data_IF_502916384078
#
_entry.id   IF_502916384078
#
_cell.length_a   1.000
_cell.length_b   1.000
_cell.length_c   1.000
_cell.angle_alpha   90.00
_cell.angle_beta   90.00
_cell.angle_gamma   90.00
#
_symmetry.space_group_name_H-M   'P 1'
#
loop_
_entity.id
_entity.type
_entity.pdbx_description
1 polymer ?
#
# COMPACT_ATOMS: atom_id res chain seq x y z
N UNK A 1 -32.53 29.15 -40.99
CA UNK A 1 -31.05 29.79 -40.80
C UNK A 1 -30.57 29.86 -39.54
N UNK A 2 -31.88 29.74 -38.52
CA UNK A 2 -31.16 30.33 -37.16
C UNK A 2 -31.86 29.55 -36.05
N UNK A 3 -31.57 28.34 -36.21
CA UNK A 3 -32.27 27.06 -35.27
C UNK A 3 -30.92 26.42 -35.30
N UNK A 4 -29.56 26.08 -36.16
CA UNK A 4 -28.23 25.63 -36.31
C UNK A 4 -27.19 26.26 -35.29
N UNK A 5 -27.63 27.44 -35.02
CA UNK A 5 -26.60 28.64 -34.43
C UNK A 5 -27.01 28.47 -33.10
N UNK A 6 -28.32 28.45 -32.48
CA UNK A 6 -28.38 28.07 -31.30
C UNK A 6 -28.62 27.11 -30.50
N UNK A 7 -27.94 25.73 -31.40
CA UNK A 7 -27.67 24.59 -30.85
C UNK A 7 -26.72 24.36 -30.84
N UNK A 8 -25.42 24.95 -31.78
CA UNK A 8 -24.34 25.36 -31.77
C UNK A 8 -23.47 26.10 -30.60
N UNK A 9 -24.09 27.36 -30.14
CA UNK A 9 -24.17 28.03 -29.19
C UNK A 9 -24.46 27.38 -27.69
N UNK A 10 -25.49 26.85 -27.40
CA UNK A 10 -25.53 25.66 -26.03
C UNK A 10 -24.70 24.76 -26.42
N UNK A 11 -24.02 23.87 -27.48
CA UNK A 11 -23.12 22.57 -27.25
C UNK A 11 -21.91 23.18 -26.60
N UNK A 12 -21.31 24.67 -26.95
CA UNK A 12 -20.21 25.08 -26.62
C UNK A 12 -20.00 25.81 -25.11
N UNK A 13 -21.49 26.00 -24.84
CA UNK A 13 -21.68 26.52 -23.52
C UNK A 13 -21.84 24.94 -22.55
N UNK A 14 -22.15 23.90 -22.88
CA UNK A 14 -22.38 22.74 -22.17
C UNK A 14 -20.63 22.01 -22.34
N UNK A 15 -20.17 22.31 -23.46
CA UNK A 15 -18.19 22.28 -23.19
C UNK A 15 -17.93 22.64 -22.31
N UNK A 16 -17.95 24.06 -22.02
CA UNK A 16 -17.36 24.79 -21.02
C UNK A 16 -17.57 24.82 -19.60
N UNK A 17 -19.38 24.13 -19.14
CA UNK A 17 -19.18 23.46 -17.84
C UNK A 17 -18.42 22.37 -17.45
N UNK A 18 -17.95 21.06 -17.94
CA UNK A 18 -17.18 20.39 -17.58
C UNK A 18 -15.80 20.43 -17.49
N UNK A 19 -15.34 21.47 -17.29
CA UNK A 19 -13.88 21.85 -17.01
C UNK A 19 -13.77 22.36 -15.30
N UNK A 20 -14.89 21.98 -14.43
CA UNK A 20 -14.14 22.10 -12.97
C UNK A 20 -14.58 20.95 -12.22
N UNK A 21 -14.21 19.76 -12.78
CA UNK A 21 -13.76 18.55 -12.16
C UNK A 21 -12.68 19.15 -11.03
N UNK A 22 -12.50 19.38 -9.64
CA UNK A 22 -11.39 20.07 -9.44
C UNK A 22 -10.33 18.65 -9.58
N UNK A 23 -9.56 19.32 -9.83
CA UNK A 23 -7.77 18.09 -9.95
C UNK A 23 -7.55 17.97 -8.73
N UNK A 24 -7.95 16.97 -7.90
CA UNK A 24 -7.39 16.36 -6.74
C UNK A 24 -6.08 16.70 -6.97
N UNK A 25 -5.15 17.32 -6.39
CA UNK A 25 -3.82 17.34 -5.85
C UNK A 25 -3.23 16.28 -6.28
N UNK A 26 -2.13 16.46 -7.47
CA UNK A 26 -1.99 15.55 -8.35
C UNK A 26 -0.23 15.61 -8.05
N UNK A 27 0.73 14.74 -8.18
CA UNK A 27 1.94 14.40 -8.37
C UNK A 27 2.74 15.49 -9.54
N UNK A 28 3.51 16.33 -8.91
CA UNK A 28 4.15 17.03 -10.43
C UNK A 28 4.61 16.04 -11.54
N UNK A 29 4.36 16.66 -12.66
CA UNK A 29 4.81 16.38 -14.35
C UNK A 29 6.36 15.43 -13.79
N UNK A 30 7.62 16.04 -13.40
CA UNK A 30 8.51 15.58 -13.19
C UNK A 30 8.35 14.08 -12.32
N UNK A 31 7.60 13.72 -11.40
CA UNK A 31 7.15 13.10 -10.06
C UNK A 31 6.48 12.04 -10.82
N UNK A 32 5.54 12.34 -11.76
CA UNK A 32 4.60 11.49 -12.47
C UNK A 32 5.85 10.93 -13.41
N UNK A 33 6.13 11.60 -13.89
CA UNK A 33 7.40 10.49 -15.24
C UNK A 33 8.29 9.63 -14.39
N UNK A 34 9.12 10.09 -13.07
CA UNK A 34 9.62 9.18 -12.44
C UNK A 34 9.15 7.88 -11.60
N UNK A 35 7.60 8.07 -11.57
CA UNK A 35 7.20 7.03 -10.97
C UNK A 35 6.64 5.93 -11.93
N UNK A 36 6.09 6.53 -13.15
CA UNK A 36 6.04 5.97 -14.09
C UNK A 36 7.78 5.18 -14.70
N UNK A 37 8.37 5.82 -14.59
CA UNK A 37 9.57 4.41 -15.30
C UNK A 37 9.74 3.89 -13.97
N UNK A 38 9.97 3.67 -12.79
CA UNK A 38 10.15 3.34 -11.73
C UNK A 38 9.34 1.90 -11.91
N UNK A 39 8.11 2.11 -12.59
CA UNK A 39 7.24 1.10 -12.54
C UNK A 39 7.54 -0.11 -13.45
N UNK A 40 8.34 0.20 -14.45
CA UNK A 40 8.67 -0.54 -15.11
C UNK A 40 9.59 -1.45 -14.86
N UNK A 41 10.53 -0.50 -13.81
CA UNK A 41 11.50 -2.07 -13.16
C UNK A 41 11.24 -3.10 -12.85
N UNK A 42 11.83 -4.36 -13.50
CA UNK A 42 11.48 -5.65 -12.83
C UNK A 42 11.11 -6.03 -11.47
N UNK A 43 11.80 -5.27 -10.93
CA UNK A 43 12.02 -5.71 -9.13
C UNK A 43 10.91 -4.45 -8.00
N UNK A 44 10.43 -3.94 -8.69
CA UNK A 44 9.20 -2.46 -8.47
C UNK A 44 8.10 -3.45 -8.52
N UNK A 45 7.30 -3.03 -7.37
CA UNK A 45 6.28 -3.47 -7.31
C UNK A 45 5.04 -2.06 -6.91
N UNK A 46 3.86 -1.86 -8.17
CA UNK A 46 2.96 -0.78 -7.90
C UNK A 46 1.66 -1.40 -6.98
N UNK A 47 1.11 -0.84 -6.19
CA UNK A 47 0.49 -1.32 -5.18
C UNK A 47 -0.79 -0.37 -5.89
N UNK A 48 -2.21 -0.44 -5.39
CA UNK A 48 -3.60 0.54 -5.71
C UNK A 48 -3.16 1.69 -5.24
N UNK A 49 -2.51 1.78 -4.18
CA UNK A 49 -2.91 3.58 -4.03
C UNK A 49 -1.86 3.88 -4.31
N UNK A 50 -0.97 3.55 -5.50
CA UNK A 50 -0.25 4.52 -6.00
C UNK A 50 1.15 4.40 -5.54
N UNK A 51 1.27 3.75 -4.47
CA UNK A 51 2.85 3.17 -3.86
C UNK A 51 3.40 2.05 -4.42
N UNK A 52 4.84 2.92 -5.03
CA UNK A 52 5.75 1.69 -5.33
C UNK A 52 6.40 1.42 -4.45
N UNK A 53 7.41 0.04 -4.54
CA UNK A 53 8.40 -0.11 -3.91
C UNK A 53 9.00 -1.07 -4.22
N UNK A 54 10.50 -1.33 -3.98
CA UNK A 54 11.30 -2.30 -4.01
C UNK A 54 12.09 -3.10 -2.86
N UNK A 55 12.09 -4.45 -2.88
CA UNK A 55 12.48 -4.98 -2.04
C UNK A 55 14.26 -4.99 -1.89
N UNK A 56 14.62 -4.16 -1.07
CA UNK A 56 16.42 -4.63 -0.91
C UNK A 56 16.86 -5.58 0.04
N UNK A 57 16.48 -5.51 1.01
CA UNK A 57 16.79 -6.78 1.91
C UNK A 57 15.42 -7.11 2.09
N UNK A 58 15.10 -8.92 2.61
CA UNK A 58 14.24 -8.97 2.95
C UNK A 58 15.03 -9.61 4.64
N UNK A 59 14.04 -9.30 5.78
CA UNK A 59 13.98 -9.50 6.99
C UNK A 59 13.90 -11.18 7.31
N UNK A 60 14.13 -11.56 8.55
CA UNK A 60 13.74 -12.96 8.97
C UNK A 60 12.64 -12.55 9.88
N UNK A 61 12.31 -11.67 10.40
CA UNK A 61 10.86 -11.15 11.27
C UNK A 61 9.50 -12.11 11.10
N UNK A 62 8.65 -12.05 12.07
CA UNK A 62 7.54 -13.42 11.55
C UNK A 62 6.60 -12.46 11.83
N UNK A 63 6.44 -11.11 12.06
CA UNK A 63 5.14 -10.39 12.29
C UNK A 63 5.34 -8.88 11.56
N UNK A 64 4.19 -8.51 11.26
CA UNK A 64 3.94 -7.22 10.93
C UNK A 64 3.61 -6.00 12.14
N UNK A 65 3.98 -4.59 12.34
CA UNK A 65 3.35 -3.72 13.03
C UNK A 65 2.05 -4.01 12.87
N UNK A 66 1.11 -3.55 14.04
CA UNK A 66 -0.03 -2.86 14.10
C UNK A 66 0.29 -1.28 13.53
N UNK A 67 -0.96 -0.92 13.49
CA UNK A 67 -0.94 0.81 12.86
C UNK A 67 -0.54 1.77 14.21
N UNK A 68 -0.78 1.53 15.78
CA UNK A 68 -0.22 1.85 16.49
C UNK A 68 1.30 2.06 17.14
N UNK A 69 1.91 0.14 16.76
CA UNK A 69 3.05 -0.21 17.47
C UNK A 69 4.39 0.87 17.17
N UNK A 70 4.91 1.21 18.12
CA UNK A 70 6.03 1.57 17.56
C UNK A 70 7.28 0.83 17.10
N UNK A 71 7.89 1.68 16.14
CA UNK A 71 8.82 0.43 15.23
C UNK A 71 9.91 1.56 15.04
N UNK A 72 11.34 0.96 15.44
CA UNK A 72 12.65 1.50 15.38
C UNK A 72 12.98 1.63 13.52
N UNK A 73 13.74 2.59 13.28
CA UNK A 73 13.60 2.04 11.86
C UNK A 73 15.13 3.39 11.32
N UNK A 74 15.80 2.64 10.50
CA UNK A 74 16.83 3.60 9.87
C UNK A 74 16.43 3.88 8.70
N UNK A 75 16.58 5.00 7.95
CA UNK A 75 15.63 5.75 7.00
C UNK A 75 16.64 6.80 6.55
N UNK A 76 16.46 6.81 5.09
CA UNK A 76 16.73 7.84 4.06
C UNK A 76 15.78 8.42 3.12
N UNK A 77 15.34 9.70 3.21
CA UNK A 77 14.69 10.16 2.14
C UNK A 77 15.03 11.34 1.04
N UNK A 78 14.99 11.33 -0.12
CA UNK A 78 15.66 12.34 -0.91
C UNK A 78 14.41 13.01 -1.92
N UNK A 79 14.64 13.51 -2.80
CA UNK A 79 13.95 13.89 -4.14
C UNK A 79 14.17 13.16 -4.91
N UNK A 80 13.33 13.20 -5.79
CA UNK A 80 14.00 12.51 -7.04
C UNK A 80 14.84 12.54 -7.83
N UNK A 81 15.61 13.89 -7.73
CA UNK A 81 17.24 14.34 -8.37
C UNK A 81 17.92 13.20 -7.05
N UNK A 82 18.03 12.83 -5.75
CA UNK A 82 18.81 12.13 -5.50
C UNK A 82 19.04 13.01 -4.10
N UNK A 83 18.72 14.51 -4.07
CA UNK A 83 18.68 15.25 -2.85
C UNK A 83 18.16 14.92 -1.72
N UNK A 84 18.79 14.54 -0.77
CA UNK A 84 18.86 14.17 0.67
C UNK A 84 18.08 15.33 1.20
N UNK A 85 17.14 15.25 2.08
CA UNK A 85 16.44 16.13 2.54
C UNK A 85 16.36 15.59 4.53
N UNK A 86 16.21 14.18 4.31
CA UNK A 86 16.21 13.98 6.11
C UNK A 86 16.80 12.42 5.93
N UNK A 87 17.70 11.97 6.87
CA UNK A 87 18.15 10.91 6.91
C UNK A 87 18.26 10.57 8.56
N UNK A 88 18.34 8.96 9.09
CA UNK A 88 18.24 9.04 10.47
C UNK A 88 19.90 8.09 10.27
N UNK A 89 20.44 7.86 9.09
CA UNK A 89 21.95 7.40 8.69
C UNK A 89 22.89 8.40 9.04
N UNK A 90 22.32 9.90 8.65
CA UNK A 90 23.43 11.13 8.62
C UNK A 90 23.75 11.26 9.73
N UNK A 91 22.09 11.09 10.58
CA UNK A 91 22.10 11.42 12.43
C UNK A 91 23.31 10.40 13.30
N UNK A 92 23.65 9.50 12.34
CA UNK A 92 24.03 8.13 13.33
C UNK A 92 23.02 7.65 14.45
N UNK A 93 21.73 7.83 13.92
CA UNK A 93 20.77 6.29 15.09
C UNK A 93 19.67 6.49 13.93
N UNK A 94 18.91 5.33 14.39
CA UNK A 94 17.98 4.62 14.14
C UNK A 94 16.89 6.17 15.10
N UNK A 95 15.47 5.77 14.23
CA UNK A 95 14.58 6.34 14.87
C UNK A 95 13.13 5.72 15.17
N UNK A 96 12.08 5.86 16.19
CA UNK A 96 11.45 5.23 16.14
C UNK A 96 10.22 5.96 16.19
N UNK A 97 9.34 5.18 15.18
CA UNK A 97 7.78 5.73 15.05
C UNK A 97 6.62 5.01 15.06
N UNK A 98 5.93 5.25 15.00
CA UNK A 98 4.31 4.56 14.50
C UNK A 98 4.19 4.23 13.59
N UNK A 99 3.65 3.56 12.82
CA UNK A 99 2.66 3.51 11.25
C UNK A 99 1.74 4.65 11.10
N UNK A 100 0.84 5.29 11.93
CA UNK A 100 0.14 5.90 12.33
C UNK A 100 0.34 7.38 12.60
N UNK A 101 2.16 7.91 12.61
CA UNK A 101 2.50 8.90 12.95
C UNK A 101 3.38 9.62 11.78
N UNK A 102 3.38 8.73 10.73
CA UNK A 102 4.11 9.06 9.38
C UNK A 102 3.06 9.46 8.13
N UNK A 103 3.55 9.90 7.11
CA UNK A 103 2.89 9.72 5.98
C UNK A 103 2.64 8.48 5.47
N UNK A 104 1.06 8.78 4.59
CA UNK A 104 0.37 7.83 4.24
C UNK A 104 1.30 6.42 3.43
N UNK A 105 2.34 7.10 3.06
CA UNK A 105 2.87 5.64 2.01
C UNK A 105 3.76 5.20 3.14
N UNK A 106 4.56 5.86 3.78
CA UNK A 106 5.31 4.69 5.04
C UNK A 106 3.86 4.07 5.56
N UNK A 107 3.18 4.61 6.56
CA UNK A 107 2.04 3.89 6.78
C UNK A 107 1.48 2.49 6.06
N UNK A 108 1.38 2.33 4.79
CA UNK A 108 1.30 1.63 4.25
C UNK A 108 2.49 0.31 3.44
N UNK A 109 3.63 0.58 3.71
CA UNK A 109 5.05 0.08 3.47
C UNK A 109 4.85 -0.67 4.73
N UNK A 110 5.19 0.28 6.17
CA UNK A 110 5.80 -0.43 7.88
C UNK A 110 4.55 -1.79 7.71
N UNK A 111 3.25 -1.57 7.27
CA UNK A 111 2.69 -2.60 7.58
C UNK A 111 2.68 -4.32 7.00
N UNK A 112 3.70 -3.96 5.76
CA UNK A 112 4.28 -5.31 4.94
C UNK A 112 5.33 -5.48 5.56
N UNK A 113 5.87 -4.63 6.16
CA UNK A 113 7.63 -5.23 6.70
C UNK A 113 7.29 -5.66 7.67
N UNK A 114 8.17 -6.78 8.13
CA UNK A 114 9.07 -7.35 9.18
C UNK A 114 10.40 -6.85 9.50
N UNK A 115 10.89 -7.00 10.94
CA UNK A 115 12.04 -6.75 11.03
C UNK A 115 12.79 -7.47 10.46
N UNK A 116 13.87 -6.88 10.10
CA UNK A 116 15.00 -6.84 9.31
C UNK A 116 14.78 -6.30 7.80
N UNK A 117 12.97 -6.32 7.29
CA UNK A 117 13.23 -5.89 6.18
C UNK A 117 13.74 -4.44 5.18
N UNK A 118 14.28 -4.60 4.26
CA UNK A 118 15.04 -3.29 3.80
C UNK A 118 14.28 -2.87 2.63
N UNK A 119 13.23 -1.72 2.30
CA UNK A 119 12.57 -1.39 1.24
C UNK A 119 12.97 0.03 0.70
N UNK A 120 13.33 -0.08 -0.56
CA UNK A 120 13.01 1.74 -1.49
C UNK A 120 11.65 2.06 -1.82
N UNK A 121 11.12 2.42 -1.50
CA UNK A 121 9.98 3.49 -1.61
C UNK A 121 9.77 4.46 -2.65
N UNK A 122 8.71 4.79 -3.86
CA UNK A 122 9.03 5.31 -4.58
C UNK A 122 7.26 6.30 -4.07
N UNK A 123 6.98 7.28 -3.77
CA UNK A 123 6.04 7.64 -2.96
C UNK A 123 5.02 8.82 -4.12
N UNK A 124 3.93 8.93 -4.30
CA UNK A 124 3.73 9.83 -5.08
C UNK A 124 2.65 11.20 -3.87
N UNK A 125 2.92 11.84 -4.33
CA UNK A 125 2.36 13.04 -3.40
C UNK A 125 1.53 12.88 -2.53
N UNK A 126 0.44 12.05 -3.18
CA UNK A 126 -0.71 12.06 -2.43
C UNK A 126 -0.82 11.27 -1.17
N UNK A 127 0.16 10.26 -1.14
CA UNK A 127 0.72 9.65 -0.12
C UNK A 127 1.83 10.28 0.83
N UNK A 128 2.03 10.93 0.24
CA UNK A 128 3.47 12.37 1.04
C UNK A 128 2.78 13.83 1.57
N UNK A 129 3.44 14.51 1.30
CA UNK A 129 2.87 15.92 1.62
C UNK A 129 1.98 16.68 0.61
N UNK A 130 1.51 15.94 -0.58
CA UNK A 130 0.49 16.92 -1.39
C UNK A 130 0.51 18.05 -1.67
N UNK A 131 0.07 18.92 -1.82
CA UNK A 131 -0.24 20.52 -2.54
C UNK A 131 0.56 21.42 -1.12
N UNK A 132 0.75 20.99 0.10
CA UNK A 132 1.55 22.08 0.72
C UNK A 132 3.28 21.56 1.30
N UNK A 133 3.79 20.30 0.29
CA UNK A 133 4.71 20.28 0.44
C UNK A 133 5.81 20.08 1.74
N UNK A 134 6.47 19.99 2.40
CA UNK A 134 7.46 20.45 3.31
C UNK A 134 8.35 21.53 2.94
N UNK A 135 8.06 22.90 3.50
CA UNK A 135 9.73 23.90 2.74
C UNK A 135 10.03 23.62 3.90
N UNK A 136 11.58 24.19 3.92
CA UNK A 136 11.99 24.42 2.50
C UNK A 136 12.51 23.63 1.72
N UNK A 137 12.95 22.18 1.76
CA UNK A 137 13.78 21.37 1.57
C UNK A 137 12.58 20.37 0.41
N UNK A 138 10.89 20.39 0.46
CA UNK A 138 10.18 19.35 -0.14
C UNK A 138 9.19 20.58 -0.73
N UNK A 139 9.12 20.58 -2.17
CA UNK A 139 8.27 21.18 -2.72
C UNK A 139 6.96 20.64 -2.65
N UNK A 140 5.59 22.13 -3.04
CA UNK A 140 3.94 21.24 -3.51
C UNK A 140 4.08 20.50 -4.21
N UNK A 141 3.36 19.00 -4.31
CA UNK A 141 3.15 17.94 -5.49
C UNK A 141 4.45 16.99 -5.37
N UNK A 142 5.60 17.19 -4.47
CA UNK A 142 6.95 16.57 -5.14
C UNK A 142 6.50 14.84 -5.08
N UNK A 143 6.73 14.00 -5.78
CA UNK A 143 7.05 12.96 -5.41
C UNK A 143 8.44 12.72 -4.56
N UNK A 144 8.69 11.56 -3.73
CA UNK A 144 9.57 11.14 -3.19
C UNK A 144 10.25 9.88 -2.89
N UNK A 145 11.33 9.56 -2.93
CA UNK A 145 12.03 8.51 -2.81
C UNK A 145 12.55 8.23 -1.03
N UNK A 146 12.13 7.55 -0.55
CA UNK A 146 12.39 6.59 0.87
C UNK A 146 13.41 5.21 0.63
N UNK A 147 14.24 4.98 1.40
CA UNK A 147 14.61 3.67 2.25
C UNK A 147 14.29 3.31 3.39
N UNK A 148 13.52 2.67 3.73
CA UNK A 148 13.49 2.24 5.48
C UNK A 148 14.32 0.85 5.74
N UNK A 149 14.52 0.72 6.83
CA UNK A 149 14.98 -0.48 7.21
C UNK A 149 14.18 -0.75 8.88
N UNK A 150 13.49 -1.87 8.53
CA UNK A 150 12.46 -1.84 9.86
C UNK A 150 13.70 -3.02 11.00
N UNK A 151 14.19 -2.27 12.50
CA UNK A 151 15.08 -3.09 13.02
C UNK A 151 14.18 -3.77 13.73
N UNK A 152 13.41 -2.87 14.33
CA UNK A 152 12.46 -3.32 15.70
C UNK A 152 11.21 -3.13 15.44
N UNK A 153 10.56 -3.88 15.84
CA UNK A 153 8.87 -3.52 16.06
C UNK A 153 8.79 -4.03 17.62
N UNK A 154 8.57 -2.86 18.71
CA UNK A 154 8.24 -2.47 19.91
C UNK A 154 7.07 -2.58 20.10
N UNK A 155 5.99 -2.74 19.77
CA UNK A 155 4.84 -2.68 19.94
C UNK A 155 4.21 -4.10 20.07
N UNK A 156 2.93 -3.74 19.48
CA UNK A 156 2.02 -4.86 19.11
C UNK A 156 2.04 -5.24 17.61
N UNK A 157 2.11 -7.38 17.76
CA UNK A 157 2.66 -7.26 16.54
C UNK A 157 1.79 -8.09 15.88
N UNK A 158 1.42 -8.33 14.12
CA UNK A 158 0.40 -8.90 13.82
C UNK A 158 1.16 -10.59 13.08
N UNK A 159 0.82 -11.38 12.74
CA UNK A 159 1.53 -12.24 11.96
C UNK A 159 1.93 -12.26 10.74
N UNK A 160 3.01 -12.01 10.41
CA UNK A 160 3.81 -11.93 8.75
C UNK A 160 3.01 -12.99 8.13
N UNK A 161 2.38 -12.82 7.00
CA UNK A 161 1.74 -13.98 5.98
C UNK A 161 2.61 -13.62 4.79
N UNK A 162 3.95 -14.09 4.69
CA UNK A 162 4.84 -13.72 3.48
C UNK A 162 3.66 -14.30 2.00
N UNK A 163 2.67 -15.06 2.06
CA UNK A 163 1.62 -15.37 1.01
C UNK A 163 0.98 -14.92 -0.08
N UNK A 164 1.36 -14.75 -0.98
CA UNK A 164 0.31 -14.06 -2.39
C UNK A 164 -0.49 -15.30 -2.47
N UNK A 165 -1.66 -15.16 -2.53
CA UNK A 165 -2.66 -16.07 -2.57
C UNK A 165 -2.94 -16.44 -4.57
N UNK A 166 -2.22 -15.10 -5.35
CA UNK A 166 -2.52 -15.54 -6.56
C UNK A 166 -1.57 -16.27 -7.33
N UNK A 167 0.03 -16.45 -6.55
CA UNK A 167 1.05 -16.50 -7.53
C UNK A 167 1.45 -17.33 -6.37
N UNK A 168 0.98 -18.18 -5.14
CA UNK A 168 1.48 -18.67 -4.28
C UNK A 168 3.11 -18.40 -4.01
N UNK A 169 3.52 -17.59 -4.21
CA UNK A 169 4.67 -17.23 -3.75
C UNK A 169 4.79 -16.79 -2.14
N UNK A 170 5.81 -17.54 -1.40
CA UNK A 170 5.61 -17.43 0.05
C UNK A 170 4.87 -18.01 1.10
N UNK A 171 4.37 -18.95 -0.01
CA UNK A 171 2.87 -19.62 0.89
C UNK A 171 3.58 -21.00 1.27
N UNK A 172 3.49 -21.62 2.38
CA UNK A 172 3.17 -23.15 3.06
C UNK A 172 2.55 -23.73 2.31
N UNK A 173 3.18 -25.53 2.04
CA UNK A 173 1.77 -26.27 1.57
C UNK A 173 0.39 -26.15 2.59
N UNK A 174 0.43 -25.71 3.52
CA UNK A 174 -1.39 -25.93 4.16
C UNK A 174 -1.41 -23.92 3.57
N UNK A 175 -1.10 -23.74 3.35
CA UNK A 175 -1.22 -22.39 2.85
C UNK A 175 -1.90 -22.65 1.37
N UNK A 176 -1.17 -23.23 0.58
CA UNK A 176 -1.46 -23.52 -0.93
C UNK A 176 -2.61 -24.20 -1.06
N UNK A 177 -2.66 -25.14 0.07
CA UNK A 177 -3.61 -26.39 0.01
C UNK A 177 -5.35 -25.28 0.42
N UNK A 178 -4.97 -24.84 1.08
CA UNK A 178 -6.22 -23.59 2.02
C UNK A 178 -6.63 -22.88 0.52
N UNK A 179 -5.80 -22.04 -0.17
CA UNK A 179 -6.10 -21.06 -1.21
C UNK A 179 -6.76 -21.75 -2.08
N UNK A 180 -6.38 -23.13 -2.26
CA UNK A 180 -7.46 -23.54 -3.83
C UNK A 180 -8.49 -24.27 -3.33
N UNK A 181 -8.60 -24.44 -1.78
CA UNK A 181 -9.91 -25.25 -1.50
C UNK A 181 -10.81 -23.59 -1.55
N UNK A 182 -10.42 -22.45 -1.11
CA UNK A 182 -10.93 -21.59 -1.27
C UNK A 182 -11.18 -21.35 -2.48
N UNK A 183 -10.37 -21.12 -3.32
CA UNK A 183 -10.43 -20.38 -5.63
C UNK A 183 -11.93 -21.48 -5.20
N UNK A 184 -11.68 -22.41 -4.98
CA UNK A 184 -12.73 -23.71 -5.78
C UNK A 184 -14.18 -23.67 -4.85
N UNK A 185 -14.56 -22.64 -3.59
CA UNK A 185 -15.27 -22.91 -2.79
C UNK A 185 -16.15 -21.18 -2.99
N UNK A 186 -15.38 -20.34 -3.31
CA UNK A 186 -15.77 -18.60 -2.94
C UNK A 186 -15.67 -18.13 -4.63
N UNK A 187 -17.14 -18.09 -4.93
CA UNK A 187 -16.66 -17.63 -6.54
C UNK A 187 -16.64 -16.03 -6.35
N UNK A 188 -16.94 -15.04 -5.48
CA UNK A 188 -17.28 -14.01 -5.64
C UNK A 188 -16.50 -12.90 -4.24
N UNK A 189 -16.35 -11.97 -4.16
CA UNK A 189 -16.30 -11.20 -3.15
C UNK A 189 -17.17 -11.47 -2.00
N UNK A 190 -18.62 -11.24 -2.08
CA UNK A 190 -19.28 -11.48 -1.12
C UNK A 190 -19.21 -12.20 -0.24
N UNK A 191 -18.78 -13.56 -0.89
CA UNK A 191 -18.87 -14.91 -0.49
C UNK A 191 -17.28 -14.64 0.12
N UNK A 192 -16.14 -14.53 -0.10
CA UNK A 192 -15.13 -14.07 0.60
C UNK A 192 -15.35 -13.40 1.98
N UNK A 193 -16.21 -12.08 1.97
CA UNK A 193 -16.44 -10.98 2.98
C UNK A 193 -17.62 -11.69 4.10
N UNK A 194 -18.38 -12.67 3.71
CA UNK A 194 -18.97 -13.69 4.55
C UNK A 194 -18.51 -14.69 5.51
N UNK A 195 -17.64 -15.60 4.80
CA UNK A 195 -16.62 -16.46 5.15
C UNK A 195 -15.62 -15.20 6.56
N UNK A 196 -14.80 -14.16 5.69
CA UNK A 196 -14.16 -13.40 6.75
C UNK A 196 -14.72 -12.99 8.05
N UNK A 197 -16.01 -12.43 7.81
CA UNK A 197 -17.04 -11.96 8.98
C UNK A 197 -17.52 -13.22 9.98
N UNK A 198 -17.29 -14.41 9.46
CA UNK A 198 -17.20 -15.66 10.09
C UNK A 198 -16.54 -16.00 11.12
N UNK A 199 -15.34 -16.00 10.14
CA UNK A 199 -14.31 -15.96 11.34
C UNK A 199 -13.74 -15.49 12.41
N UNK A 200 -13.79 -14.06 11.93
CA UNK A 200 -13.66 -13.12 12.93
C UNK A 200 -14.96 -13.44 14.52
N UNK A 201 -15.72 -13.47 13.70
CA UNK A 201 -16.73 -13.97 15.42
C UNK A 201 -16.47 -15.13 15.85
N UNK A 202 -15.97 -16.01 15.08
CA UNK A 202 -15.46 -17.30 15.57
C UNK A 202 -13.92 -17.03 16.64
N UNK A 203 -13.13 -16.14 15.84
CA UNK A 203 -12.22 -15.80 16.42
C UNK A 203 -12.45 -14.80 17.89
N UNK A 204 -13.21 -14.06 18.17
CA UNK A 204 -13.51 -13.40 18.93
C UNK A 204 -14.37 -13.85 20.29
N UNK A 205 -14.62 -15.08 20.27
CA UNK A 205 -15.28 -16.15 21.26
C UNK A 205 -14.11 -16.57 22.35
N UNK A 206 -13.25 -16.62 22.02
CA UNK A 206 -12.16 -17.05 22.81
C UNK A 206 -11.69 -18.57 22.94
N UNK A 207 -10.95 -18.98 23.99
CA UNK A 207 -10.58 -20.40 24.27
C UNK A 207 -10.00 -21.00 23.64
N UNK A 208 -9.58 -20.67 22.24
CA UNK A 208 -8.89 -21.22 20.93
C UNK A 208 -7.51 -21.37 21.75
N UNK A 209 -7.04 -22.90 21.01
CA UNK A 209 -5.61 -23.48 21.27
C UNK A 209 -4.59 -22.48 20.46
N UNK A 210 -3.53 -22.01 20.94
CA UNK A 210 -2.06 -21.13 20.37
C UNK A 210 -2.51 -21.33 18.64
N UNK A 211 -2.19 -22.78 18.52
CA UNK A 211 -1.98 -22.97 16.96
C UNK A 211 -2.80 -22.86 16.08
N UNK A 212 -4.27 -23.00 16.85
CA UNK A 212 -5.24 -23.00 16.18
C UNK A 212 -5.62 -21.61 15.62
N UNK A 213 -5.50 -20.69 16.70
CA UNK A 213 -5.56 -19.25 16.49
C UNK A 213 -4.42 -18.62 15.58
N UNK A 214 -3.59 -18.89 15.29
CA UNK A 214 -2.33 -19.00 14.36
C UNK A 214 -2.91 -19.13 13.15
N UNK A 215 -3.77 -20.88 12.74
CA UNK A 215 -3.92 -21.03 11.20
C UNK A 215 -5.28 -19.98 11.22
N UNK A 216 -6.34 -19.89 12.00
CA UNK A 216 -7.36 -18.72 12.17
C UNK A 216 -6.84 -17.45 11.40
N UNK A 217 -5.78 -17.00 11.63
CA UNK A 217 -5.08 -15.93 11.55
C UNK A 217 -4.44 -15.61 9.94
N UNK A 218 -3.59 -17.12 9.80
CA UNK A 218 -3.55 -17.35 8.51
C UNK A 218 -4.73 -17.41 7.20
N UNK A 219 -5.69 -17.80 7.72
CA UNK A 219 -7.09 -18.29 6.85
C UNK A 219 -7.40 -16.55 6.77
N UNK A 220 -7.83 -15.75 7.61
CA UNK A 220 -7.84 -14.31 7.76
C UNK A 220 -7.24 -13.31 7.02
N UNK A 221 -6.13 -13.45 6.72
CA UNK A 221 -5.42 -13.03 6.12
C UNK A 221 -5.72 -13.18 4.21
N UNK A 222 -5.71 -14.79 3.86
CA UNK A 222 -5.60 -15.23 2.97
C UNK A 222 -6.73 -15.16 2.61
N UNK A 223 -7.91 -14.91 3.20
CA UNK A 223 -9.40 -14.49 2.64
C UNK A 223 -9.37 -13.23 1.97
N UNK A 224 -8.55 -11.63 3.13
CA UNK A 224 -8.73 -10.90 2.74
C UNK A 224 -7.98 -10.33 1.47
N UNK A 225 -6.44 -11.08 1.60
CA UNK A 225 -6.07 -10.76 0.04
C UNK A 225 -6.88 -11.22 -0.59
N UNK A 226 -7.59 -12.27 -0.90
CA UNK A 226 -8.36 -12.75 -2.22
C UNK A 226 -9.40 -11.44 -2.74
N UNK A 227 -10.19 -11.35 -1.35
CA UNK A 227 -11.18 -10.43 -1.47
C UNK A 227 -10.76 -9.03 -2.22
N UNK A 228 -9.60 -8.62 -1.94
CA UNK A 228 -8.99 -7.12 -2.80
C UNK A 228 -8.56 -7.44 -3.94
N UNK A 229 -8.40 -8.57 -4.48
CA UNK A 229 -7.79 -8.92 -5.49
C UNK A 229 -8.34 -8.80 -6.64
N UNK A 230 -9.81 -9.45 -5.90
CA UNK A 230 -11.63 -10.00 -6.73
C UNK A 230 -11.86 -8.51 -7.38
N UNK A 231 -11.99 -6.73 -6.27
CA UNK A 231 -11.88 -5.62 -7.39
C UNK A 231 -11.09 -4.77 -8.30
N UNK A 232 -9.73 -5.82 -8.21
CA UNK A 232 -8.84 -4.94 -9.62
C UNK A 232 -9.07 -5.87 -11.10
N UNK A 233 -9.63 -6.88 -10.81
CA UNK A 233 -10.39 -7.70 -12.32
C UNK A 233 -11.54 -7.01 -12.41
N UNK A 234 -12.54 -6.51 -11.61
CA UNK A 234 -13.99 -5.94 -12.27
C UNK A 234 -14.09 -4.69 -12.70
N UNK A 235 -12.64 -4.23 -12.36
CA UNK A 235 -12.51 -2.60 -12.77
C UNK A 235 -11.70 -2.24 -14.25
N UNK A 236 -11.52 -3.76 -14.82
CA UNK A 236 -10.82 -3.34 -16.62
C UNK A 236 -11.90 -3.39 -17.14
N UNK A 237 -13.20 -3.86 -17.15
CA UNK A 237 -14.22 -3.71 -18.00
C UNK A 237 -15.37 -2.78 -18.46
N UNK A 238 -14.41 -1.68 -18.02
CA UNK A 238 -15.36 -0.15 -18.73
C UNK A 238 -14.87 0.71 -19.61
#
# INVERSE_FOLDING_TARGET
MTIDLMLNRLLALLCALFLSIGVAAATDEAGTKYLEEKSKEKDVITLPSGLRYKVIKRGEGKSHPTVNSPCLCHYAGTLIDGTEFDSSYSRGSPTTFAPNQVIKGWTEAMAMMVEGDKYELYIPSELAYGERGSPPKIRPNSALVFTIEMIEIKGDKTLALRCNPNTLEGCDDKMKTYITKAKGKFGDRDELEEEINRLVQISSKGGMKDELKEWMQTRLFILQQMAMWSDAQDGDEL
#
